data_IF_227080978585
#
_entry.id   IF_227080978585
#
_cell.length_a   1.000
_cell.length_b   1.000
_cell.length_c   1.000
_cell.angle_alpha   90.00
_cell.angle_beta   90.00
_cell.angle_gamma   90.00
#
_symmetry.space_group_name_H-M   'P 1'
#
loop_
_entity.id
_entity.type
_entity.pdbx_description
1 polymer ?
#
# COMPACT_ATOMS: atom_id res chain seq x y z
N UNK A 1 -4.91 -6.29 -30.48
CA UNK A 1 -4.64 -5.22 -29.45
C UNK A 1 -3.45 -4.78 -29.28
N UNK A 2 -2.74 -3.85 -29.03
CA UNK A 2 -1.31 -3.91 -28.42
C UNK A 2 -0.89 -4.34 -27.24
N UNK A 3 0.18 -4.12 -26.47
CA UNK A 3 0.88 -4.59 -25.37
C UNK A 3 0.64 -3.25 -24.79
N UNK A 4 0.23 -3.87 -23.20
CA UNK A 4 -0.05 -2.53 -22.43
C UNK A 4 1.45 -2.33 -21.76
N UNK A 5 1.75 -0.95 -22.39
CA UNK A 5 3.48 -0.74 -22.23
C UNK A 5 3.87 -0.72 -20.54
N UNK A 6 2.31 -0.39 -20.31
CA UNK A 6 2.86 -0.39 -18.33
C UNK A 6 3.37 -1.63 -17.69
N UNK A 7 3.00 -2.81 -18.16
CA UNK A 7 3.75 -3.79 -17.81
C UNK A 7 4.99 -4.47 -18.18
N UNK A 8 5.49 -3.70 -19.28
CA UNK A 8 6.74 -3.71 -19.88
C UNK A 8 7.65 -2.49 -19.80
N UNK A 9 7.15 -1.35 -18.33
CA UNK A 9 8.27 -0.68 -18.78
C UNK A 9 9.78 -0.89 -17.83
N UNK A 10 10.16 -0.23 -17.97
CA UNK A 10 11.80 -0.56 -17.89
C UNK A 10 11.70 -0.14 -16.54
N UNK A 11 12.63 -0.80 -15.55
CA UNK A 11 13.19 -1.27 -14.13
C UNK A 11 13.23 0.32 -13.85
N UNK A 12 12.20 1.03 -12.76
CA UNK A 12 12.41 1.97 -12.66
C UNK A 12 13.78 2.52 -11.12
N UNK A 13 14.20 3.42 -11.60
CA UNK A 13 16.06 4.03 -10.30
C UNK A 13 14.54 4.66 -9.60
N UNK A 14 15.02 3.83 -8.16
CA UNK A 14 14.81 4.82 -6.86
C UNK A 14 15.09 6.03 -7.14
N UNK A 15 14.43 7.33 -6.72
CA UNK A 15 14.44 8.70 -6.42
C UNK A 15 13.52 9.37 -5.49
N UNK A 16 14.25 8.95 -4.08
CA UNK A 16 13.06 9.55 -3.08
C UNK A 16 12.31 10.73 -3.21
N UNK A 17 12.85 11.59 -3.78
CA UNK A 17 12.27 13.00 -4.38
C UNK A 17 11.16 12.88 -4.73
N UNK A 18 11.46 12.67 -6.10
CA UNK A 18 10.62 12.46 -6.89
C UNK A 18 9.44 11.65 -6.36
N UNK A 19 9.49 10.29 -6.13
CA UNK A 19 8.74 9.26 -5.25
C UNK A 19 7.62 10.31 -4.17
N UNK A 20 8.52 11.21 -3.48
CA UNK A 20 7.14 11.76 -2.30
C UNK A 20 7.02 12.93 -3.30
N UNK A 21 7.40 13.46 -4.27
CA UNK A 21 5.80 14.59 -5.19
C UNK A 21 5.02 13.45 -5.91
N UNK A 22 5.67 12.65 -6.23
CA UNK A 22 4.23 11.86 -6.71
C UNK A 22 2.93 11.45 -5.72
N UNK A 23 3.73 10.89 -4.86
CA UNK A 23 3.11 10.37 -3.65
C UNK A 23 2.01 11.31 -3.48
N UNK A 24 2.83 12.59 -3.26
CA UNK A 24 1.49 14.04 -2.97
C UNK A 24 0.96 14.42 -3.83
N UNK A 25 0.87 14.12 -5.02
CA UNK A 25 -0.48 14.32 -5.90
C UNK A 25 -1.23 13.13 -6.49
N UNK A 26 -0.75 11.92 -5.52
CA UNK A 26 -2.01 10.98 -5.27
C UNK A 26 -2.59 11.02 -4.54
N UNK A 27 -2.18 12.02 -3.31
CA UNK A 27 -3.04 12.21 -2.02
C UNK A 27 -3.91 13.44 -1.98
N UNK A 28 -3.28 14.66 -2.96
CA UNK A 28 -4.10 15.70 -3.44
C UNK A 28 -5.29 15.05 -4.09
N UNK A 29 -5.38 14.23 -5.38
CA UNK A 29 -6.44 13.90 -6.30
C UNK A 29 -7.38 13.28 -4.69
N UNK A 30 -6.91 12.43 -3.51
CA UNK A 30 -7.85 11.28 -2.98
C UNK A 30 -8.65 12.60 -2.19
N UNK A 31 -7.48 13.38 -1.67
CA UNK A 31 -8.45 14.30 -0.72
C UNK A 31 -9.57 15.25 -1.64
N UNK A 32 -9.36 16.08 -2.36
CA UNK A 32 -10.15 16.93 -2.78
C UNK A 32 -11.71 15.66 -3.27
N UNK A 33 -11.61 14.90 -3.44
CA UNK A 33 -12.44 13.56 -3.85
C UNK A 33 -13.17 13.19 -2.59
N UNK A 34 -12.53 13.35 -1.44
CA UNK A 34 -13.47 12.80 -0.88
C UNK A 34 -13.72 13.86 0.46
N UNK A 35 -13.12 14.89 0.34
CA UNK A 35 -13.62 16.13 0.80
C UNK A 35 -15.20 16.43 0.32
N UNK A 36 -15.17 16.03 -0.62
CA UNK A 36 -16.76 16.07 -1.99
C UNK A 36 -17.47 15.59 -1.06
N UNK A 37 -16.88 14.34 -0.98
CA UNK A 37 -18.04 13.21 0.12
C UNK A 37 -18.24 13.02 0.96
N UNK A 38 -17.63 13.86 2.06
CA UNK A 38 -17.32 14.19 3.26
C UNK A 38 -17.14 13.59 4.17
N UNK A 39 -16.67 12.38 3.92
CA UNK A 39 -15.14 11.01 4.36
C UNK A 39 -14.07 11.63 4.91
N UNK A 40 -14.65 11.46 6.28
CA UNK A 40 -12.69 12.02 6.73
C UNK A 40 -11.69 10.44 7.22
N UNK A 41 -10.88 10.68 7.73
CA UNK A 41 -9.57 9.67 8.22
C UNK A 41 -9.50 8.09 7.83
N UNK A 42 -8.62 9.19 6.18
CA UNK A 42 -8.21 8.33 5.56
C UNK A 42 -6.79 8.42 5.73
N UNK A 43 -6.39 7.33 4.82
CA UNK A 43 -4.46 6.75 5.12
C UNK A 43 -4.35 6.53 3.33
N UNK A 44 -3.63 7.48 2.81
CA UNK A 44 -3.15 7.00 0.95
C UNK A 44 -1.92 6.83 0.67
N UNK A 45 -2.42 5.87 0.35
CA UNK A 45 -0.72 4.97 -0.88
C UNK A 45 -0.92 5.24 -2.31
N UNK A 46 -0.22 5.84 -3.18
CA UNK A 46 -0.12 5.71 -4.12
C UNK A 46 1.32 5.05 -4.55
N UNK A 47 0.79 3.84 -5.74
CA UNK A 47 1.52 3.05 -6.28
C UNK A 47 1.49 3.64 -7.79
N UNK A 48 2.92 3.41 -8.54
CA UNK A 48 3.52 3.83 -9.30
C UNK A 48 3.52 2.88 -10.41
N UNK A 49 3.34 1.72 -10.64
CA UNK A 49 3.38 0.12 -11.16
C UNK A 49 1.89 -0.45 -11.59
N UNK A 50 1.30 0.16 -12.15
CA UNK A 50 -0.40 0.19 -12.75
C UNK A 50 -0.09 -1.41 -13.32
N UNK A 51 0.02 -2.56 -11.91
CA UNK A 51 0.18 -4.00 -12.40
C UNK A 51 -1.26 -4.60 -11.57
N UNK A 52 -2.18 -3.80 -10.62
CA UNK A 52 -3.20 -4.22 -10.18
C UNK A 52 -2.89 -4.47 -8.52
N UNK A 53 -1.43 -4.71 -8.45
CA UNK A 53 -1.12 -5.19 -7.15
C UNK A 53 -1.71 -4.16 -5.92
N UNK A 54 -1.57 -4.79 -4.61
CA UNK A 54 -1.64 -3.89 -3.60
C UNK A 54 -0.77 -4.20 -2.28
N UNK A 55 0.18 -3.20 -2.09
CA UNK A 55 1.23 -3.34 -0.98
C UNK A 55 0.58 -2.72 0.09
N UNK A 56 0.07 -3.86 0.94
CA UNK A 56 -0.20 -3.51 2.77
C UNK A 56 0.95 -3.17 3.34
N UNK A 57 1.56 -2.31 3.69
CA UNK A 57 2.64 -2.30 4.86
C UNK A 57 2.47 -2.09 6.06
N UNK A 58 3.25 -2.89 6.52
CA UNK A 58 2.89 -3.23 7.93
C UNK A 58 4.75 -2.88 8.99
N UNK A 59 5.69 -2.78 8.42
CA UNK A 59 6.60 -2.58 9.09
C UNK A 59 7.64 -1.65 8.40
N UNK A 60 8.18 -0.92 8.76
CA UNK A 60 9.23 -0.10 8.45
C UNK A 60 10.99 -0.27 9.25
N UNK A 61 12.35 0.34 8.28
CA UNK A 61 12.94 0.51 8.90
C UNK A 61 13.80 1.80 8.70
N UNK A 62 13.39 2.57 9.62
CA UNK A 62 13.63 4.18 9.02
C UNK A 62 15.68 4.19 9.78
N UNK A 63 15.94 4.28 8.30
CA UNK A 63 17.56 5.22 8.18
C UNK A 63 18.64 3.67 7.74
N UNK A 64 17.51 2.32 7.56
CA UNK A 64 17.91 1.21 7.68
C UNK A 64 18.73 0.96 8.92
N UNK A 65 18.87 1.00 9.99
CA UNK A 65 19.09 0.69 11.32
C UNK A 65 19.41 -0.66 11.31
N UNK A 66 19.99 -0.90 11.99
CA UNK A 66 20.80 -2.40 12.63
C UNK A 66 20.97 -2.92 14.12
N UNK A 67 20.28 -3.87 14.79
CA UNK A 67 20.84 -4.17 16.27
C UNK A 67 22.03 -4.63 16.30
N UNK A 68 22.22 -5.04 17.19
CA UNK A 68 23.29 -5.85 17.66
C UNK A 68 24.47 -6.71 16.91
N UNK A 69 23.23 -7.48 16.15
CA UNK A 69 24.06 -8.58 15.77
C UNK A 69 23.70 -8.72 14.06
N UNK A 70 23.09 -7.50 13.73
CA UNK A 70 23.31 -6.94 12.20
C UNK A 70 21.93 -7.15 11.71
N UNK A 71 21.04 -7.39 12.47
CA UNK A 71 20.74 -7.25 11.39
C UNK A 71 19.22 -6.36 11.74
N UNK A 72 18.28 -5.94 11.04
CA UNK A 72 17.19 -5.12 10.58
C UNK A 72 16.67 -4.72 11.70
N UNK A 73 16.43 -3.31 12.14
CA UNK A 73 15.28 -3.24 13.17
C UNK A 73 14.05 -2.85 12.78
N UNK A 74 13.27 -3.55 12.30
CA UNK A 74 11.85 -2.89 11.83
C UNK A 74 10.69 -2.55 13.38
N UNK A 75 10.09 -1.74 13.06
CA UNK A 75 9.10 -1.46 13.57
C UNK A 75 7.65 -1.20 12.82
N UNK A 76 6.84 -1.52 13.93
CA UNK A 76 5.29 -1.13 13.23
C UNK A 76 4.94 -0.25 12.16
N UNK A 77 4.25 -0.30 11.30
CA UNK A 77 4.18 0.94 10.34
C UNK A 77 3.09 0.60 9.47
N UNK A 78 2.70 1.48 8.46
CA UNK A 78 1.33 1.24 7.82
C UNK A 78 0.54 0.89 8.49
N UNK A 79 -0.48 -0.34 8.42
CA UNK A 79 -1.85 -0.49 8.46
C UNK A 79 -1.52 -1.11 10.02
N UNK A 80 -0.54 -1.64 10.72
CA UNK A 80 -0.03 -1.24 11.98
C UNK A 80 -0.26 -0.47 13.21
N UNK A 81 0.22 0.73 12.29
CA UNK A 81 -0.47 1.89 13.51
C UNK A 81 -1.33 3.03 12.73
N UNK A 82 -1.63 2.93 11.61
CA UNK A 82 -2.52 3.90 11.07
C UNK A 82 -4.20 3.79 12.22
N UNK A 83 -4.43 4.91 12.56
CA UNK A 83 -6.14 5.25 13.18
C UNK A 83 -6.72 5.37 12.01
N UNK A 84 -6.43 5.71 10.61
CA UNK A 84 -7.15 6.25 10.23
C UNK A 84 -8.76 4.88 9.49
N UNK A 85 -9.98 5.11 9.46
CA UNK A 85 -11.03 4.62 9.33
C UNK A 85 -10.84 4.18 7.74
N UNK A 86 -10.10 4.54 6.96
CA UNK A 86 -10.17 4.42 5.18
C UNK A 86 -8.18 4.21 4.95
N UNK A 87 -8.21 2.96 3.88
CA UNK A 87 -7.31 2.98 3.23
C UNK A 87 -7.52 3.53 1.73
N UNK A 88 -6.34 4.47 1.28
CA UNK A 88 -6.47 4.83 -0.21
C UNK A 88 -6.09 3.95 -1.20
N UNK A 89 -5.75 3.16 -1.93
CA UNK A 89 -4.86 2.82 -2.78
C UNK A 89 -4.95 4.12 -4.06
N UNK A 90 -3.73 4.31 -4.84
CA UNK A 90 -4.11 4.60 -5.84
C UNK A 90 -3.27 4.06 -6.78
N UNK A 91 -3.46 3.68 -7.93
CA UNK A 91 -2.94 3.24 -8.95
C UNK A 91 -2.05 3.77 -10.04
N UNK A 92 -2.54 4.79 -10.26
CA UNK A 92 -2.34 6.34 -11.37
C UNK A 92 -2.66 7.29 -11.01
N UNK A 93 -1.73 8.28 -11.68
CA UNK A 93 -2.49 9.75 -11.41
C UNK A 93 -3.53 9.96 -11.86
N UNK A 94 -4.04 9.25 -13.02
CA UNK A 94 -5.42 9.24 -14.23
C UNK A 94 -6.64 9.30 -13.36
N UNK A 95 -6.51 9.37 -11.67
CA UNK A 95 -7.31 8.69 -10.90
C UNK A 95 -7.67 7.46 -10.06
N UNK A 96 -7.56 6.19 -10.82
CA UNK A 96 -8.06 4.97 -10.58
C UNK A 96 -7.47 4.32 -9.37
N UNK A 97 -8.42 4.59 -8.29
CA UNK A 97 -8.03 4.10 -7.01
C UNK A 97 -9.01 2.97 -6.33
N UNK A 98 -8.61 2.66 -5.00
CA UNK A 98 -9.61 1.82 -4.02
C UNK A 98 -9.89 2.33 -3.08
N UNK A 99 -11.07 2.53 -2.59
CA UNK A 99 -10.95 2.93 -1.33
C UNK A 99 -11.74 1.59 -0.41
N UNK A 100 -11.22 1.20 0.48
CA UNK A 100 -11.27 0.12 1.39
C UNK A 100 -11.45 0.54 2.65
N UNK A 101 -12.29 0.14 3.85
CA UNK A 101 -11.89 0.02 4.99
C UNK A 101 -10.86 -0.27 5.88
N UNK A 102 -10.14 0.33 6.96
CA UNK A 102 -8.90 -0.69 7.61
C UNK A 102 -9.50 -1.94 7.91
N UNK A 103 -10.73 -1.44 8.26
CA UNK A 103 -11.14 -2.98 9.20
C UNK A 103 -11.54 -3.97 8.46
N UNK A 104 -12.24 -3.66 7.45
CA UNK A 104 -12.01 -5.05 6.30
C UNK A 104 -10.50 -5.72 5.89
N UNK A 105 -9.99 -4.91 5.64
CA UNK A 105 -8.32 -5.04 5.48
C UNK A 105 -7.73 -6.41 6.24
N UNK A 106 -8.03 -5.72 7.76
CA UNK A 106 -8.06 -6.42 9.04
C UNK A 106 -8.82 -8.06 8.76
N UNK A 107 -10.06 -7.80 8.99
CA UNK A 107 -10.62 -9.16 8.61
C UNK A 107 -10.36 -9.71 7.46
N UNK A 108 -9.60 -9.65 6.69
CA UNK A 108 -9.29 -9.91 5.24
C UNK A 108 -7.86 -10.80 5.68
N UNK A 109 -6.58 -10.45 6.15
CA UNK A 109 -5.81 -10.68 6.85
C UNK A 109 -5.92 -11.97 7.84
N UNK A 110 -6.76 -11.65 8.56
CA UNK A 110 -7.53 -12.45 10.08
C UNK A 110 -7.75 -13.92 9.60
N UNK A 111 -8.89 -13.50 8.03
CA UNK A 111 -8.99 -14.71 7.45
C UNK A 111 -8.07 -15.51 6.57
N UNK A 112 -7.64 -15.03 5.79
CA UNK A 112 -6.43 -15.88 5.01
C UNK A 112 -5.10 -16.21 6.39
N UNK A 113 -5.31 -16.26 7.66
CA UNK A 113 -4.49 -16.34 8.45
C UNK A 113 -2.99 -15.42 8.08
N UNK A 114 -2.81 -14.46 7.71
CA UNK A 114 -1.86 -14.03 6.83
C UNK A 114 -0.44 -13.33 8.46
N UNK A 115 0.19 -13.87 8.40
CA UNK A 115 1.39 -13.54 9.35
C UNK A 115 2.88 -13.11 8.39
N UNK A 116 4.07 -12.38 9.45
CA UNK A 116 5.14 -11.74 9.00
C UNK A 116 5.86 -12.92 8.18
N UNK A 117 5.59 -14.18 8.39
CA UNK A 117 6.15 -14.96 7.48
C UNK A 117 5.77 -15.02 5.68
N UNK A 118 4.55 -14.31 5.70
CA UNK A 118 4.02 -14.17 4.60
C UNK A 118 4.63 -12.45 3.80
N UNK A 119 5.27 -11.93 4.53
CA UNK A 119 6.20 -10.39 4.40
C UNK A 119 6.92 -10.31 3.23
N UNK A 120 6.75 -9.36 2.43
CA UNK A 120 7.96 -9.11 1.65
C UNK A 120 8.38 -8.17 1.46
N UNK A 121 9.54 -7.56 1.58
CA UNK A 121 10.31 -6.53 1.28
C UNK A 121 10.18 -5.51 0.44
N UNK A 122 9.82 -4.44 0.75
CA UNK A 122 9.53 -2.86 -0.29
C UNK A 122 10.63 -2.19 -0.03
N UNK A 123 10.84 -1.56 -1.30
CA UNK A 123 12.09 -0.36 -1.25
C UNK A 123 13.21 -0.41 -0.62
N UNK A 124 14.12 -2.16 -1.00
CA UNK A 124 14.85 -2.05 -0.19
C UNK A 124 15.81 -1.68 -0.26
N UNK A 125 16.41 -0.38 -1.66
CA UNK A 125 17.06 0.43 -2.06
C UNK A 125 17.45 1.94 -1.66
N UNK A 126 15.79 2.10 -1.07
CA UNK A 126 15.47 3.30 0.10
C UNK A 126 16.35 3.47 1.28
N UNK A 127 16.46 4.73 1.64
CA UNK A 127 17.11 4.64 3.10
C UNK A 127 15.56 4.17 4.23
N UNK A 128 14.69 3.77 3.79
CA UNK A 128 13.76 3.73 4.47
C UNK A 128 12.78 2.22 4.09
N UNK A 129 13.76 1.16 3.99
CA UNK A 129 12.67 0.00 3.63
C UNK A 129 11.24 -0.22 4.36
N UNK A 130 10.73 -1.04 3.83
CA UNK A 130 9.22 -1.33 4.34
C UNK A 130 9.26 -2.49 3.81
N UNK A 131 8.15 -3.41 4.64
CA UNK A 131 7.60 -4.69 4.52
C UNK A 131 6.38 -4.85 5.21
N UNK A 132 5.49 -6.00 4.04
CA UNK A 132 4.42 -6.14 4.54
C UNK A 132 3.97 -6.99 3.75
N UNK A 133 2.36 -7.07 3.12
CA UNK A 133 1.74 -8.08 2.38
C UNK A 133 1.70 -7.19 0.49
N UNK A 134 1.95 -8.61 0.22
CA UNK A 134 1.69 -8.03 -1.06
C UNK A 134 0.49 -8.77 -2.27
N UNK A 135 -0.10 -8.32 -2.05
CA UNK A 135 -1.12 -8.56 -2.79
C UNK A 135 -1.32 -8.40 -4.45
N UNK A 136 -1.81 -9.37 -4.67
CA UNK A 136 -1.99 -9.94 -6.59
C UNK A 136 -3.66 -9.55 -7.09
N UNK A 137 -3.57 -9.02 -8.13
CA UNK A 137 -5.23 -8.46 -8.83
C UNK A 137 -6.13 -9.40 -7.71
N UNK A 138 -5.99 -10.96 -8.09
CA UNK A 138 -7.00 -11.75 -7.33
C UNK A 138 -7.38 -11.15 -6.56
N UNK A 139 -5.87 -11.19 -5.24
CA UNK A 139 -6.63 -10.97 -3.63
C UNK A 139 -7.19 -9.57 -3.31
N UNK A 140 -7.03 -8.46 -4.87
CA UNK A 140 -7.38 -7.70 -4.77
C UNK A 140 -9.16 -7.34 -5.08
N UNK A 141 -9.34 -8.17 -5.45
CA UNK A 141 -10.68 -8.42 -5.85
C UNK A 141 -10.86 -9.06 -4.95
N UNK A 142 -10.95 -10.42 -4.22
CA UNK A 142 -11.10 -10.68 -3.32
C UNK A 142 -11.45 -9.89 -1.98
N UNK A 143 -10.62 -9.35 -1.66
CA UNK A 143 -10.58 -8.03 -0.43
C UNK A 143 -12.25 -7.12 -0.76
N UNK A 144 -11.82 -6.97 -1.78
CA UNK A 144 -13.01 -5.88 -2.28
C UNK A 144 -14.50 -6.58 -2.39
N UNK A 145 -14.67 -7.60 -2.67
CA UNK A 145 -15.54 -8.32 -3.05
C UNK A 145 -16.31 -9.54 -2.38
N UNK A 146 -15.64 -9.97 -1.61
CA UNK A 146 -15.83 -10.82 -0.75
C UNK A 146 -16.70 -10.63 0.82
N UNK A 147 -18.25 -11.30 0.18
CA UNK A 147 -19.03 -10.83 2.00
C UNK A 147 -18.31 -11.52 2.84
N UNK A 148 -17.35 -12.45 3.02
CA UNK A 148 -16.73 -12.72 4.45
C UNK A 148 -15.84 -11.99 4.70
N UNK A 149 -15.93 -10.81 4.61
CA UNK A 149 -14.90 -10.02 4.86
C UNK A 149 -15.86 -8.16 5.59
N UNK A 150 -17.07 -8.81 4.88
CA UNK A 150 -18.30 -7.78 5.47
C UNK A 150 -18.27 -7.25 7.50
N UNK A 151 -18.94 -6.36 7.08
CA UNK A 151 -19.05 -6.50 8.69
C UNK A 151 -20.53 -6.79 9.33
N UNK A 152 -20.83 -7.59 10.29
CA UNK A 152 -21.75 -7.92 10.73
C UNK A 152 -22.54 -7.09 11.33
#
# INVERSE_FOLDING_TARGET
MGKFSDYDLPERKFNFKADLAYGKVGEKLVEDFLETLGIGSFEVKTDRYRNGRMVLEMEQNPRKRLDDAGKPLWEPSGLNVTQAKWWVYVYTLDGAFIIVSVQRIKRYIEHKNLTAKDYYDFAKMSSNPSRGFLLQPEDVMDLMINKEYDEV
#
